data_IF_118640950224
#
_entry.id   IF_118640950224
#
_cell.length_a   1.000
_cell.length_b   1.000
_cell.length_c   1.000
_cell.angle_alpha   90.00
_cell.angle_beta   90.00
_cell.angle_gamma   90.00
#
_symmetry.space_group_name_H-M   'P 1'
#
loop_
_entity.id
_entity.type
_entity.pdbx_description
1 polymer ?
#
# COMPACT_ATOMS: atom_id res chain seq x y z
N UNK A 1 -11.44 13.74 13.89
CA UNK A 1 -11.75 14.32 12.50
C UNK A 1 -10.67 13.77 11.87
N UNK A 2 -10.90 13.31 10.28
CA UNK A 2 -9.80 12.26 9.58
C UNK A 2 -9.72 10.77 10.05
N UNK A 3 -10.15 9.72 9.83
CA UNK A 3 -10.02 8.52 9.84
C UNK A 3 -9.20 8.26 8.48
N UNK A 4 -7.95 8.30 8.58
CA UNK A 4 -7.03 8.03 7.30
C UNK A 4 -7.43 7.03 6.80
N UNK A 5 -7.56 7.02 5.31
CA UNK A 5 -7.59 5.86 5.11
C UNK A 5 -6.35 5.05 4.81
N UNK A 6 -6.36 3.89 5.21
CA UNK A 6 -5.28 2.76 5.15
C UNK A 6 -5.17 2.84 4.04
N UNK A 7 -3.87 3.16 3.01
CA UNK A 7 -3.62 2.28 2.00
C UNK A 7 -2.75 0.95 1.86
N UNK A 8 -2.74 -0.07 0.94
CA UNK A 8 -1.76 -0.99 1.02
C UNK A 8 -1.17 -1.03 -0.30
N UNK A 9 0.22 -1.32 -0.56
CA UNK A 9 1.17 -1.36 -1.85
C UNK A 9 0.55 -2.43 -2.20
N UNK A 10 -0.49 -2.79 -3.55
CA UNK A 10 -0.80 -3.60 -4.11
C UNK A 10 -0.07 -4.50 -5.01
N UNK A 11 0.79 -4.08 -5.45
CA UNK A 11 1.89 -4.36 -6.64
C UNK A 11 3.15 -3.81 -6.78
N UNK A 12 4.09 -4.22 -6.45
CA UNK A 12 5.65 -3.96 -6.47
C UNK A 12 5.95 -2.89 -5.31
N UNK A 13 6.76 -2.18 -5.36
CA UNK A 13 7.62 -1.33 -3.53
C UNK A 13 6.83 -0.15 -4.33
N UNK A 14 6.88 0.18 -3.62
CA UNK A 14 6.77 2.16 -2.79
C UNK A 14 8.52 2.57 -2.61
N UNK A 15 9.25 3.71 -2.96
CA UNK A 15 10.19 4.46 -2.51
C UNK A 15 9.97 5.61 -1.81
N UNK A 16 9.43 5.63 -0.34
CA UNK A 16 9.07 7.18 -0.23
C UNK A 16 11.03 7.49 0.94
N UNK A 17 11.42 8.55 -0.03
CA UNK A 17 12.94 8.70 0.35
C UNK A 17 13.47 8.01 0.86
N UNK A 18 14.15 7.54 2.20
CA UNK A 18 14.85 6.03 2.06
C UNK A 18 14.01 5.01 2.47
N UNK A 19 13.08 4.56 2.88
CA UNK A 19 11.99 3.86 3.66
C UNK A 19 11.11 3.21 1.87
N UNK A 20 11.66 1.79 1.69
CA UNK A 20 11.31 1.17 1.01
C UNK A 20 9.59 0.57 1.38
N UNK A 21 8.99 0.61 1.07
CA UNK A 21 7.72 -0.15 1.22
C UNK A 21 7.45 -1.29 0.19
N UNK A 22 7.31 -2.55 0.78
CA UNK A 22 6.86 -3.26 0.05
C UNK A 22 5.15 -3.64 -0.24
N UNK A 23 5.15 -4.28 -1.28
CA UNK A 23 4.11 -5.21 -1.49
C UNK A 23 3.17 -5.85 -0.33
N UNK A 24 1.79 -5.77 0.43
CA UNK A 24 0.95 -5.58 1.48
C UNK A 24 1.38 -5.05 2.73
N UNK A 25 2.62 -3.97 2.40
CA UNK A 25 2.94 -2.93 3.55
C UNK A 25 1.75 -2.24 3.70
N UNK A 26 1.23 -1.35 4.54
CA UNK A 26 0.56 -0.51 4.56
C UNK A 26 1.42 0.87 4.31
N UNK A 27 0.80 1.89 3.42
CA UNK A 27 1.05 2.91 3.25
C UNK A 27 0.31 4.12 3.48
N UNK A 28 0.64 4.80 3.91
CA UNK A 28 0.01 6.35 4.22
C UNK A 28 0.85 7.67 3.51
N UNK A 29 0.09 7.61 2.40
CA UNK A 29 0.76 8.87 1.27
C UNK A 29 0.32 10.50 2.30
N UNK A 30 1.50 11.13 2.22
CA UNK A 30 1.62 12.27 2.44
C UNK A 30 0.84 13.57 2.02
N UNK A 31 0.15 13.32 0.83
CA UNK A 31 -0.71 14.39 0.02
C UNK A 31 -1.55 13.08 -0.50
N UNK A 32 -3.00 13.95 -0.71
CA UNK A 32 -4.05 13.19 -1.66
C UNK A 32 -3.74 13.28 -2.78
N UNK A 33 -2.59 13.64 -3.57
CA UNK A 33 -2.60 13.65 -4.64
C UNK A 33 -1.21 12.54 -5.44
N UNK A 34 -0.31 12.81 -4.38
CA UNK A 34 0.27 11.58 -4.15
C UNK A 34 -0.62 9.63 -3.98
N UNK A 35 -1.41 10.04 -3.44
CA UNK A 35 -2.32 8.76 -3.44
C UNK A 35 -3.37 8.69 -4.60
N UNK A 36 -3.57 9.50 -5.39
CA UNK A 36 -4.55 9.44 -6.72
C UNK A 36 -3.61 8.88 -7.32
N UNK A 37 -2.00 9.57 -7.61
CA UNK A 37 -1.47 8.83 -8.68
C UNK A 37 -1.01 7.49 -8.37
N UNK A 38 -1.07 6.89 -7.31
CA UNK A 38 -0.39 5.81 -6.84
C UNK A 38 -1.61 4.35 -6.87
N UNK A 39 -3.18 5.15 -6.69
CA UNK A 39 -4.10 4.16 -6.93
C UNK A 39 -4.19 4.47 -8.57
N UNK A 40 -4.16 5.32 -9.36
CA UNK A 40 -4.15 5.47 -10.84
C UNK A 40 -3.49 4.67 -11.21
N UNK A 41 -2.37 4.29 -11.12
CA UNK A 41 -1.30 3.56 -11.48
C UNK A 41 -1.52 2.04 -10.76
N UNK A 42 -2.30 1.28 -10.28
CA UNK A 42 -2.63 0.71 -9.59
C UNK A 42 -1.68 -0.35 -8.39
N UNK A 43 -0.81 1.18 -7.78
CA UNK A 43 0.07 0.85 -6.99
C UNK A 43 -0.34 0.83 -5.79
N UNK A 44 -1.42 1.22 -5.59
CA UNK A 44 -2.39 1.06 -4.02
C UNK A 44 -3.52 0.69 -4.27
N UNK A 45 -4.07 0.32 -3.32
CA UNK A 45 -5.34 -0.09 -2.95
C UNK A 45 -5.85 0.49 -1.81
N UNK A 46 -6.51 1.06 -1.31
CA UNK A 46 -7.86 1.81 -0.39
C UNK A 46 -7.76 -0.05 0.81
N UNK A 47 -7.48 -0.16 1.82
CA UNK A 47 -7.63 -1.08 2.76
C UNK A 47 -9.03 -0.29 3.43
N UNK A 48 -9.99 -0.44 2.88
CA UNK A 48 -11.34 -0.38 3.06
C UNK A 48 -11.73 -1.52 4.37
N UNK A 49 -11.16 -1.58 5.30
CA UNK A 49 -11.56 -2.46 6.19
C UNK A 49 -11.63 -4.28 6.12
N UNK A 50 -10.54 -4.63 6.57
CA UNK A 50 -10.71 -5.94 6.57
C UNK A 50 -9.69 -6.93 5.69
N UNK A 51 -8.97 -6.54 4.64
CA UNK A 51 -8.12 -7.06 4.14
C UNK A 51 -6.27 -7.65 4.61
N UNK A 52 -6.49 -8.51 5.32
CA UNK A 52 -5.02 -8.98 5.89
C UNK A 52 -4.63 -9.21 4.74
N UNK A 53 -2.68 -8.58 4.09
CA UNK A 53 -2.03 -8.83 2.97
C UNK A 53 -2.35 -10.86 3.65
N UNK A 54 -2.66 -11.16 2.10
CA UNK A 54 -1.87 -12.45 2.88
C UNK A 54 -0.42 -13.22 2.95
N UNK A 55 -0.34 -13.33 3.78
CA UNK A 55 1.42 -13.78 3.36
C UNK A 55 1.82 -14.19 2.26
N UNK A 56 2.63 -14.03 2.04
CA UNK A 56 3.19 -14.28 0.53
C UNK A 56 3.28 -15.99 0.97
N UNK A 57 2.83 -16.35 0.22
CA UNK A 57 2.68 -18.00 0.07
C UNK A 57 4.46 -18.26 -0.26
N UNK A 58 5.05 -18.69 0.40
CA UNK A 58 6.91 -19.37 0.68
C UNK A 58 6.28 -20.70 0.75
N UNK A 59 5.72 -20.90 0.13
CA UNK A 59 5.98 -22.97 -0.73
C UNK A 59 7.19 -22.86 -1.37
N UNK A 60 7.76 -23.74 -0.96
CA UNK A 60 9.21 -24.35 -1.70
C UNK A 60 10.54 -24.38 -1.13
N UNK A 61 10.62 -25.47 -0.29
CA UNK A 61 11.73 -26.37 -0.14
C UNK A 61 11.96 -26.93 0.93
#
# INVERSE_FOLDING_TARGET
MAKKPEYIVANGCLQEGSRLILQGEPFSPATPELAARLLAKGKLVEARGGGKPQEADGEGA
#
